data_IF_438466180280
#
_entry.id   IF_438466180280
#
_cell.length_a   1.000
_cell.length_b   1.000
_cell.length_c   1.000
_cell.angle_alpha   90.00
_cell.angle_beta   90.00
_cell.angle_gamma   90.00
#
_symmetry.space_group_name_H-M   'P 1'
#
loop_
_entity.id
_entity.type
_entity.pdbx_description
1 polymer ?
#
# COMPACT_ATOMS: atom_id res chain seq x y z
N UNK A 1 -10.57 -18.66 -2.63
CA UNK A 1 -9.30 -18.22 -3.00
C UNK A 1 -9.36 -18.22 -4.73
N UNK A 2 -10.14 -18.93 -5.72
CA UNK A 2 -9.84 -18.45 -7.26
C UNK A 2 -9.54 -17.06 -7.86
N UNK A 3 -9.50 -16.06 -7.18
CA UNK A 3 -10.05 -15.12 -8.20
C UNK A 3 -8.64 -13.76 -7.51
N UNK A 4 -8.14 -14.65 -6.49
CA UNK A 4 -7.17 -13.96 -5.87
C UNK A 4 -5.97 -13.04 -7.04
N UNK A 5 -5.40 -13.77 -7.51
CA UNK A 5 -3.93 -13.59 -8.43
C UNK A 5 -4.64 -12.96 -9.40
N UNK A 6 -5.77 -12.89 -10.00
CA UNK A 6 -6.37 -11.60 -11.07
C UNK A 6 -7.17 -10.34 -10.26
N UNK A 7 -7.25 -11.08 -9.37
CA UNK A 7 -7.40 -9.28 -8.24
C UNK A 7 -6.70 -8.41 -7.89
N UNK A 8 -5.24 -9.10 -7.58
CA UNK A 8 -3.82 -8.71 -8.06
C UNK A 8 -3.63 -7.88 -8.25
N UNK A 9 -3.71 -8.50 -9.95
CA UNK A 9 -3.43 -7.99 -11.19
C UNK A 9 -4.06 -6.71 -11.21
N UNK A 10 -5.36 -6.89 -11.71
CA UNK A 10 -6.04 -5.61 -11.88
C UNK A 10 -6.00 -4.58 -10.63
N UNK A 11 -5.89 -4.91 -9.63
CA UNK A 11 -5.47 -3.71 -8.80
C UNK A 11 -4.63 -3.39 -8.71
N UNK A 12 -3.42 -3.51 -9.18
CA UNK A 12 -1.73 -3.20 -9.45
C UNK A 12 -2.27 -2.25 -10.68
N UNK A 13 -2.39 -2.74 -11.91
CA UNK A 13 -3.10 -2.01 -13.07
C UNK A 13 -3.74 -0.77 -12.78
N UNK A 14 -4.48 -0.17 -11.66
CA UNK A 14 -5.42 0.66 -11.30
C UNK A 14 -4.99 1.35 -10.76
N UNK A 15 -3.92 0.52 -9.74
CA UNK A 15 -3.06 1.55 -8.71
C UNK A 15 -2.20 2.10 -9.64
N UNK A 16 -1.39 1.69 -10.64
CA UNK A 16 -0.58 2.57 -11.43
C UNK A 16 -1.03 3.37 -12.20
N UNK A 17 -2.02 3.88 -12.47
CA UNK A 17 -2.35 4.70 -13.38
C UNK A 17 -3.26 6.34 -12.07
N UNK A 18 -2.38 5.84 -10.45
CA UNK A 18 -2.97 6.87 -9.83
C UNK A 18 -1.87 8.14 -10.08
N UNK A 19 -2.40 9.29 -10.38
CA UNK A 19 -1.22 10.27 -10.68
C UNK A 19 -1.18 11.33 -9.56
N UNK A 20 0.07 10.90 -9.03
CA UNK A 20 0.70 11.42 -7.55
C UNK A 20 1.27 12.74 -8.12
N UNK A 21 0.94 13.94 -7.25
CA UNK A 21 1.72 15.39 -7.71
C UNK A 21 0.85 16.12 -6.74
N UNK A 22 0.90 17.78 -6.95
CA UNK A 22 0.43 19.18 -6.28
C UNK A 22 -1.10 18.31 -6.57
N UNK A 23 -1.58 18.74 -5.08
CA UNK A 23 -3.15 18.83 -4.12
C UNK A 23 -3.57 19.74 -5.23
N UNK A 24 -3.30 21.02 -5.63
CA UNK A 24 -3.87 22.02 -6.49
C UNK A 24 -3.87 21.83 -7.92
N UNK A 25 -3.23 20.37 -8.41
CA UNK A 25 -3.27 20.21 -9.94
C UNK A 25 -4.58 19.35 -9.92
N UNK A 26 -5.33 19.86 -10.94
CA UNK A 26 -6.93 19.10 -11.70
C UNK A 26 -6.82 18.14 -11.77
N UNK A 27 -5.78 16.73 -12.34
CA UNK A 27 -5.36 15.93 -13.09
C UNK A 27 -4.66 15.36 -11.77
N UNK A 28 -4.42 15.54 -10.81
CA UNK A 28 -3.50 14.97 -9.39
C UNK A 28 -4.84 13.76 -8.43
N UNK A 29 -4.93 12.73 -8.40
CA UNK A 29 -5.54 11.78 -7.68
C UNK A 29 -5.00 11.89 -6.50
N UNK A 30 -3.48 11.32 -6.02
CA UNK A 30 -2.86 11.49 -4.79
C UNK A 30 -2.11 12.43 -4.55
N UNK A 31 -2.35 13.55 -3.41
CA UNK A 31 -1.58 14.13 -2.59
C UNK A 31 -0.67 13.29 -1.71
N UNK A 32 0.33 14.74 -0.94
CA UNK A 32 0.99 14.08 0.17
C UNK A 32 0.46 13.59 1.41
N UNK A 33 1.72 12.75 1.93
CA UNK A 33 1.27 12.74 3.60
C UNK A 33 1.25 14.15 4.31
N UNK A 34 0.43 14.47 5.50
CA UNK A 34 -0.13 15.46 5.91
C UNK A 34 0.83 16.07 6.16
N UNK A 35 1.97 15.16 7.16
CA UNK A 35 3.92 15.91 7.67
C UNK A 35 4.59 14.97 7.28
N UNK A 36 5.73 15.03 7.93
CA UNK A 36 7.25 14.23 7.96
C UNK A 36 6.88 12.60 9.44
N UNK A 37 6.14 13.24 9.85
CA UNK A 37 5.77 12.31 11.16
C UNK A 37 4.73 11.52 10.52
N UNK A 38 3.68 11.57 9.85
CA UNK A 38 3.05 10.31 9.35
C UNK A 38 3.57 9.56 8.24
N UNK A 39 4.47 10.39 7.32
CA UNK A 39 5.23 9.70 6.50
C UNK A 39 6.36 8.77 6.78
N UNK A 40 7.18 9.31 7.77
CA UNK A 40 8.33 8.18 8.55
C UNK A 40 7.21 7.12 9.20
N UNK A 41 6.54 7.15 9.65
CA UNK A 41 5.18 6.49 10.34
C UNK A 41 5.07 5.27 9.24
N UNK A 42 4.17 5.70 8.13
CA UNK A 42 3.94 4.79 6.84
C UNK A 42 5.29 3.94 6.52
N UNK A 43 6.14 4.72 6.11
CA UNK A 43 7.12 4.43 5.36
C UNK A 43 7.98 3.21 6.53
N UNK A 44 7.64 3.13 7.58
CA UNK A 44 8.58 1.78 8.24
C UNK A 44 7.42 0.84 8.84
N UNK A 45 6.12 1.22 8.67
CA UNK A 45 5.17 0.48 8.38
C UNK A 45 5.56 -0.29 7.24
N UNK A 46 5.66 0.09 6.10
CA UNK A 46 5.89 -0.49 4.84
C UNK A 46 7.56 -1.54 5.06
N UNK A 47 8.43 -0.99 6.16
CA UNK A 47 9.69 -1.78 6.44
C UNK A 47 9.07 -3.00 7.05
N UNK A 48 8.01 -2.66 8.33
CA UNK A 48 8.19 -4.08 8.94
C UNK A 48 7.50 -5.37 8.19
N UNK A 49 6.26 -4.74 7.09
CA UNK A 49 5.89 -5.65 6.35
C UNK A 49 6.94 -6.21 5.43
N UNK A 50 7.53 -6.01 4.73
CA UNK A 50 8.91 -6.74 4.08
C UNK A 50 9.77 -7.19 5.50
N UNK A 51 9.88 -7.02 6.09
CA UNK A 51 10.83 -7.75 7.21
C UNK A 51 10.45 -8.75 7.52
N UNK A 52 8.33 -8.73 7.64
CA UNK A 52 7.74 -10.24 8.38
C UNK A 52 8.08 -11.08 6.87
N UNK A 53 8.18 -11.11 5.86
CA UNK A 53 8.11 -11.98 4.52
C UNK A 53 6.85 -11.42 3.83
N UNK A 54 6.19 -10.32 3.79
CA UNK A 54 5.17 -9.98 3.03
C UNK A 54 6.01 -9.50 1.56
N UNK A 55 4.87 -9.65 0.65
CA UNK A 55 5.32 -9.62 -1.00
C UNK A 55 4.92 -8.21 -0.95
N UNK A 56 5.58 -7.20 -1.60
CA UNK A 56 5.27 -6.16 -2.49
C UNK A 56 4.96 -6.01 -4.21
N UNK A 57 3.76 -6.45 -4.23
CA UNK A 57 2.50 -6.10 -5.54
C UNK A 57 2.92 -5.52 -6.31
N UNK A 58 2.89 -3.84 -5.66
CA UNK A 58 3.28 -2.68 -6.30
C UNK A 58 3.04 -1.71 -5.15
N UNK A 59 4.55 -0.32 -5.93
CA UNK A 59 4.56 0.72 -4.70
C UNK A 59 5.55 0.17 -3.56
N UNK A 60 5.35 0.64 -2.63
CA UNK A 60 6.18 0.58 -1.18
C UNK A 60 7.31 1.33 -1.05
N UNK A 61 7.54 2.79 -1.63
CA UNK A 61 8.45 3.37 -1.55
C UNK A 61 7.98 4.89 -1.74
N UNK A 62 9.25 5.82 -1.34
CA UNK A 62 8.88 7.10 -1.70
C UNK A 62 8.53 7.38 -3.04
N UNK A 63 7.46 8.53 -3.47
CA UNK A 63 8.02 9.10 -4.79
C UNK A 63 8.13 10.46 -5.05
N UNK A 64 9.25 10.41 -5.69
CA UNK A 64 10.05 11.52 -6.33
C UNK A 64 10.98 11.56 -4.53
N UNK A 65 11.55 12.82 -4.89
CA UNK A 65 12.30 13.86 -3.46
C UNK A 65 11.90 14.55 -2.64
N UNK A 66 11.30 15.42 -2.99
CA UNK A 66 10.36 16.52 -2.58
C UNK A 66 8.97 16.29 -2.07
N UNK A 67 8.39 16.58 -1.19
CA UNK A 67 6.99 16.59 -0.07
C UNK A 67 7.29 15.03 0.41
N UNK A 68 5.96 14.93 1.33
CA UNK A 68 5.53 13.46 1.90
C UNK A 68 4.82 12.13 0.71
N UNK A 69 5.61 11.58 0.16
CA UNK A 69 4.85 11.28 -0.59
C UNK A 69 4.66 9.61 -0.73
N UNK A 70 4.10 8.92 -0.77
CA UNK A 70 4.55 7.40 -0.59
C UNK A 70 3.83 6.87 -1.57
N UNK A 71 4.35 6.01 -2.78
CA UNK A 71 3.95 5.34 -3.63
C UNK A 71 2.48 4.26 -3.42
N UNK A 72 1.35 3.97 -3.67
CA UNK A 72 0.36 3.19 -3.59
C UNK A 72 0.81 2.00 -3.68
N UNK A 73 0.82 1.72 -2.34
CA UNK A 73 1.47 0.03 -1.83
C UNK A 73 0.25 -1.23 -1.82
N UNK A 74 0.39 -2.22 -2.60
CA UNK A 74 -0.29 -3.23 -1.77
C UNK A 74 0.91 -4.45 -2.06
N UNK A 75 0.59 -4.76 -0.78
CA UNK A 75 1.02 -6.14 -0.15
C UNK A 75 0.03 -7.66 0.07
N UNK A 76 1.12 -8.80 -0.31
CA UNK A 76 0.34 -9.82 -0.96
C UNK A 76 1.23 -11.04 -0.03
N UNK A 77 0.70 -11.99 0.43
CA UNK A 77 1.22 -12.96 1.15
C UNK A 77 1.36 -12.80 2.67
N UNK A 78 0.60 -11.86 2.70
CA UNK A 78 0.18 -11.31 4.14
C UNK A 78 0.06 -12.59 5.31
N UNK A 79 0.25 -12.68 6.17
CA UNK A 79 -0.42 -13.66 7.26
C UNK A 79 -1.01 -12.47 8.84
N UNK A 80 -1.81 -13.04 9.15
CA UNK A 80 -2.88 -12.14 10.76
C UNK A 80 -1.53 -11.94 11.36
N UNK A 81 -1.05 -12.56 11.51
CA UNK A 81 0.22 -12.16 12.69
C UNK A 81 1.35 -11.31 12.11
N UNK A 82 0.74 -10.48 11.01
CA UNK A 82 1.76 -9.58 10.78
C UNK A 82 1.18 -7.99 11.11
N UNK A 83 2.51 -7.26 11.28
CA UNK A 83 1.79 -5.94 12.05
C UNK A 83 0.51 -5.27 11.43
N UNK A 84 1.22 -5.26 9.77
CA UNK A 84 0.59 -4.42 8.63
C UNK A 84 -1.04 -5.16 8.37
N UNK A 85 -1.13 -6.37 9.47
CA UNK A 85 -2.76 -7.05 8.83
C UNK A 85 -3.16 -6.49 10.65
N UNK A 86 -2.60 -6.13 11.35
CA UNK A 86 -3.11 -6.08 13.12
C UNK A 86 -3.18 -4.88 13.11
N UNK A 87 -2.45 -3.46 12.91
CA UNK A 87 -1.97 -2.40 13.06
C UNK A 87 -2.53 -1.31 12.03
N UNK A 88 -3.56 -0.22 12.44
CA UNK A 88 -3.87 0.29 11.79
C UNK A 88 -2.67 1.65 11.06
N UNK A 89 -2.22 1.46 9.74
CA UNK A 89 -1.37 2.13 9.32
C UNK A 89 -1.31 3.50 8.63
N UNK A 90 -2.95 3.93 8.22
CA UNK A 90 -3.38 5.27 7.75
C UNK A 90 -2.35 5.74 6.62
N UNK A 91 -1.91 5.30 5.52
CA UNK A 91 -1.49 6.01 4.63
C UNK A 91 -2.08 4.68 3.33
N UNK A 92 -1.32 4.90 1.61
CA UNK A 92 -1.71 4.63 0.68
C UNK A 92 -1.04 2.91 0.72
N UNK A 93 -1.83 2.03 2.06
CA UNK A 93 -1.37 0.78 1.75
C UNK A 93 -2.50 -0.26 2.07
N UNK A 94 -2.21 -0.98 1.18
CA UNK A 94 -3.53 -2.35 1.66
C UNK A 94 -2.73 -3.47 1.31
N UNK A 95 -3.37 -4.20 2.04
CA UNK A 95 -3.08 -5.79 2.11
C UNK A 95 -4.10 -6.69 1.78
N UNK A 96 -3.50 -7.61 0.99
CA UNK A 96 -4.78 -8.43 0.16
C UNK A 96 -4.49 -10.40 0.66
N UNK A 97 -5.33 -10.73 1.09
CA UNK A 97 -5.66 -12.35 1.88
C UNK A 97 -6.25 -12.82 0.83
N UNK A 98 -6.05 -14.38 0.78
CA UNK A 98 -6.74 -15.15 0.17
C UNK A 98 -7.64 -15.89 1.75
N UNK A 99 -8.74 -16.37 1.26
CA UNK A 99 -9.87 -16.76 2.29
C UNK A 99 -10.11 -18.40 1.25
N UNK A 100 -10.29 -19.07 1.52
CA UNK A 100 -11.23 -20.30 1.07
C UNK A 100 -13.07 -20.42 1.13
N UNK A 101 -13.46 -20.35 2.35
CA UNK A 101 -14.82 -20.31 3.04
C UNK A 101 -15.20 -19.25 3.56
N UNK A 102 -16.35 -19.16 3.95
CA UNK A 102 -16.80 -17.81 4.09
C UNK A 102 -16.80 -17.51 5.91
N UNK A 103 -16.23 -19.09 6.98
CA UNK A 103 -15.90 -18.99 8.28
C UNK A 103 -14.31 -18.91 8.62
N UNK A 104 -13.54 -18.79 7.28
CA UNK A 104 -12.22 -18.22 7.73
C UNK A 104 -12.10 -16.99 7.92
#
# INVERSE_FOLDING_TARGET
EGIHDKFVARFKERAAQNKLGDPFAADTFQGPQVSQLQFERIMDYIKHGKQEGATIATGGERHGDKGYFIQPTLFTDVTQNMKIAQEEIFGPVVTVQKFKDIDD
#
